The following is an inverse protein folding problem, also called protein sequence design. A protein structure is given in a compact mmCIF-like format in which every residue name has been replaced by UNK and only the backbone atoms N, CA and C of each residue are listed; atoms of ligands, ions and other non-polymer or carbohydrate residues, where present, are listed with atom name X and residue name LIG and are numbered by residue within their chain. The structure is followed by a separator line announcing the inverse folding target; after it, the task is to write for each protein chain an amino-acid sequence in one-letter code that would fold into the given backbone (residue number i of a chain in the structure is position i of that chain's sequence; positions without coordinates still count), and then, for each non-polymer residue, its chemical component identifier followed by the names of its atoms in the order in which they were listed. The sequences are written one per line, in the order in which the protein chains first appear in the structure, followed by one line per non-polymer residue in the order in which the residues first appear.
data_IF_516829712456
#
_entry.id   IF_516829712456
#
_cell.length_a   1.000
_cell.length_b   1.000
_cell.length_c   1.000
_cell.angle_alpha   90.00
_cell.angle_beta   90.00
_cell.angle_gamma   90.00
#
_symmetry.space_group_name_H-M   'P 1'
#
loop_
_entity.id
_entity.type
_entity.pdbx_description
1 polymer ?
#
# COMPACT_ATOMS: atom_id res chain seq x y z
N UNK A 1 8.70 7.58 -34.35
CA UNK A 1 8.50 6.68 -33.74
C UNK A 1 8.49 7.28 -31.97
N UNK A 2 9.78 7.26 -32.01
CA UNK A 2 10.02 8.23 -30.47
C UNK A 2 9.14 9.15 -30.11
N UNK A 3 8.48 9.93 -30.28
CA UNK A 3 7.47 11.16 -30.49
C UNK A 3 6.39 10.63 -29.72
N UNK A 4 5.79 9.63 -30.47
CA UNK A 4 4.42 9.43 -29.62
C UNK A 4 4.71 8.17 -28.46
N UNK A 5 5.51 7.54 -28.26
CA UNK A 5 6.07 7.39 -27.32
C UNK A 5 6.39 7.96 -25.79
N UNK A 6 7.12 8.78 -26.24
CA UNK A 6 7.42 9.71 -25.08
C UNK A 6 5.61 10.84 -24.47
N UNK A 7 4.87 11.06 -25.64
CA UNK A 7 3.69 11.74 -25.52
C UNK A 7 2.81 11.04 -24.45
N UNK A 8 2.84 9.61 -25.11
CA UNK A 8 1.94 8.27 -24.19
C UNK A 8 2.47 8.02 -22.51
N UNK A 9 4.09 8.25 -22.58
CA UNK A 9 4.34 8.21 -21.04
C UNK A 9 3.94 9.94 -20.25
N UNK A 10 4.19 10.62 -20.85
CA UNK A 10 3.89 11.74 -20.12
C UNK A 10 2.40 11.94 -19.97
N UNK A 11 1.23 11.18 -20.60
CA UNK A 11 -0.17 10.98 -19.92
C UNK A 11 -0.42 10.12 -19.17
N UNK A 12 0.29 8.66 -19.27
CA UNK A 12 0.28 7.14 -18.28
C UNK A 12 0.85 7.86 -17.09
N UNK A 13 1.99 8.26 -17.01
CA UNK A 13 2.47 8.64 -15.80
C UNK A 13 1.77 8.82 -14.45
N UNK A 14 1.35 10.17 -14.66
CA UNK A 14 0.08 10.72 -13.51
C UNK A 14 -1.18 9.99 -13.63
N UNK A 15 -1.69 9.56 -14.87
CA UNK A 15 -2.40 8.57 -14.23
C UNK A 15 -2.29 7.13 -12.81
N UNK A 16 -1.42 6.77 -14.03
CA UNK A 16 -1.19 5.30 -13.04
C UNK A 16 -0.29 5.89 -11.50
N UNK A 17 0.58 7.21 -11.77
CA UNK A 17 0.01 7.88 -9.66
C UNK A 17 -0.86 7.91 -9.35
N UNK A 18 -2.14 8.55 -9.42
CA UNK A 18 -3.24 8.30 -9.47
C UNK A 18 -4.06 6.72 -8.91
N UNK A 19 -3.87 6.40 -9.50
CA UNK A 19 -4.49 4.58 -9.69
C UNK A 19 -3.69 4.27 -8.37
N UNK A 20 -2.45 4.64 -8.07
CA UNK A 20 -1.60 4.15 -6.71
C UNK A 20 -2.02 4.38 -5.76
N UNK A 21 -2.24 5.39 -5.84
CA UNK A 21 -2.71 6.63 -4.59
C UNK A 21 -4.18 6.11 -3.77
N UNK A 22 -4.88 5.72 -4.66
CA UNK A 22 -6.23 5.52 -4.65
C UNK A 22 -6.32 4.05 -4.12
N UNK A 23 -5.34 3.27 -4.59
CA UNK A 23 -5.40 1.65 -4.08
C UNK A 23 -5.05 1.61 -3.01
N UNK A 24 -3.47 2.68 -2.71
CA UNK A 24 -3.12 3.12 -1.20
C UNK A 24 -4.06 3.62 0.07
N UNK A 25 -4.99 4.65 -1.01
CA UNK A 25 -5.97 4.64 0.02
C UNK A 25 -7.14 4.22 0.58
N UNK A 26 -7.55 2.84 -0.82
CA UNK A 26 -8.48 1.72 -0.22
C UNK A 26 -7.79 0.51 0.05
N UNK A 27 -6.72 1.03 0.50
CA UNK A 27 -6.20 -0.31 0.87
C UNK A 27 -6.46 -0.85 2.65
N UNK A 28 -7.13 -1.94 2.62
CA UNK A 28 -7.77 -2.07 4.15
C UNK A 28 -6.36 -2.21 5.04
N UNK A 29 -6.90 -1.98 6.52
CA UNK A 29 -5.76 -2.11 7.68
C UNK A 29 -5.53 -3.71 7.32
N UNK A 30 -5.91 -4.83 7.08
CA UNK A 30 -5.39 -6.02 7.26
C UNK A 30 -4.43 -6.34 5.90
N UNK A 31 -4.59 -5.36 4.62
CA UNK A 31 -3.80 -6.05 3.82
C UNK A 31 -2.42 -4.42 4.27
N UNK A 32 -2.14 -3.69 4.51
CA UNK A 32 -1.43 -2.85 4.99
C UNK A 32 -0.72 -3.85 6.40
N UNK A 33 -1.50 -4.65 7.17
CA UNK A 33 -0.67 -5.37 8.26
C UNK A 33 -0.20 -6.13 7.38
N UNK A 34 -0.51 -6.91 6.40
CA UNK A 34 0.16 -8.33 6.01
C UNK A 34 1.03 -8.16 5.52
N UNK A 35 1.48 -6.46 4.56
CA UNK A 35 2.20 -6.20 3.55
C UNK A 35 3.49 -5.49 4.66
N UNK A 36 3.42 -5.18 5.67
CA UNK A 36 4.25 -5.25 6.64
C UNK A 36 4.60 -6.15 7.21
N UNK A 37 4.01 -7.44 7.34
CA UNK A 37 4.29 -8.32 8.10
C UNK A 37 5.24 -9.02 6.93
N UNK A 38 5.27 -8.99 5.70
CA UNK A 38 5.99 -9.66 4.47
C UNK A 38 7.84 -8.57 4.44
N UNK A 39 7.23 -7.24 4.86
CA UNK A 39 8.23 -6.75 5.05
C UNK A 39 9.13 -7.17 6.43
N UNK A 40 9.14 -8.03 7.21
CA UNK A 40 9.69 -8.14 8.58
C UNK A 40 9.02 -7.67 9.64
N UNK A 41 8.51 -6.34 9.69
CA UNK A 41 7.99 -5.62 10.86
C UNK A 41 7.31 -6.47 11.68
N UNK A 42 7.71 -6.23 12.97
CA UNK A 42 6.98 -6.88 14.11
C UNK A 42 5.58 -6.44 14.61
N UNK A 43 5.08 -7.55 14.99
CA UNK A 43 3.78 -7.29 15.21
C UNK A 43 3.13 -6.21 16.49
N UNK A 44 4.05 -5.63 17.51
CA UNK A 44 4.09 -4.79 18.00
C UNK A 44 4.88 -3.40 17.60
N UNK A 45 5.16 -3.56 16.27
CA UNK A 45 5.25 -1.97 15.74
C UNK A 45 4.14 -1.59 14.48
N UNK A 46 3.53 -2.71 14.26
CA UNK A 46 2.26 -2.73 13.33
C UNK A 46 1.28 -2.19 13.86
N UNK A 47 1.20 -2.48 15.43
CA UNK A 47 0.03 -2.13 16.22
C UNK A 47 -0.10 -0.98 16.47
N UNK A 48 1.39 -0.38 17.16
CA UNK A 48 2.00 1.21 16.84
C UNK A 48 0.94 2.09 15.74
N UNK A 49 1.74 1.36 14.44
CA UNK A 49 1.71 2.37 13.79
C UNK A 49 -0.16 2.13 12.99
N UNK A 50 -0.76 1.00 13.44
CA UNK A 50 -2.06 1.04 12.98
C UNK A 50 -2.88 1.81 14.54
N UNK A 51 -2.34 2.27 14.97
CA UNK A 51 -3.21 2.67 16.20
C UNK A 51 -4.10 1.35 17.13
N UNK A 52 -3.69 0.02 17.17
CA UNK A 52 -4.80 -0.68 17.17
C UNK A 52 -3.56 -1.77 18.77
N UNK A 53 -4.64 -2.33 18.99
CA UNK A 53 -3.75 -3.55 19.93
C UNK A 53 -3.05 -5.06 19.59
N UNK A 54 -2.41 -5.58 20.00
CA UNK A 54 -1.08 -6.74 19.46
C UNK A 54 -2.82 -7.71 18.67
N UNK A 55 -3.59 -7.81 19.40
CA UNK A 55 -4.88 -9.02 19.62
C UNK A 55 -5.36 -8.57 18.14
N UNK A 56 -5.54 -7.41 17.84
CA UNK A 56 -6.63 -6.83 16.94
C UNK A 56 -5.30 -7.06 15.48
N UNK A 57 -3.99 -6.47 16.02
CA UNK A 57 -2.99 -7.28 14.59
C UNK A 57 -3.17 -8.90 14.39
N UNK A 58 -3.26 -9.51 15.57
CA UNK A 58 -3.24 -11.15 15.21
C UNK A 58 -4.62 -11.89 14.22
N UNK A 59 -5.39 -10.93 14.78
CA UNK A 59 -6.93 -11.54 13.99
C UNK A 59 -7.21 -10.70 12.57
N UNK A 60 -6.17 -9.71 12.81
CA UNK A 60 -5.97 -8.84 10.83
C UNK A 60 -4.61 -10.13 10.16
N UNK A 61 -4.31 -10.42 10.41
CA UNK A 61 -3.20 -11.75 10.12
C UNK A 61 -3.40 -12.63 10.37
N UNK A 62 -4.28 -13.78 11.53
CA UNK A 62 -5.25 -14.70 11.25
C UNK A 62 -6.16 -14.98 9.90
#
# INVERSE_FOLDING_TARGET
MTTISCALLWVLTPLLIVLVAIAWALETKRDRARRWRRSGVSQREIARRLNCNRYQVVKLLA
#
